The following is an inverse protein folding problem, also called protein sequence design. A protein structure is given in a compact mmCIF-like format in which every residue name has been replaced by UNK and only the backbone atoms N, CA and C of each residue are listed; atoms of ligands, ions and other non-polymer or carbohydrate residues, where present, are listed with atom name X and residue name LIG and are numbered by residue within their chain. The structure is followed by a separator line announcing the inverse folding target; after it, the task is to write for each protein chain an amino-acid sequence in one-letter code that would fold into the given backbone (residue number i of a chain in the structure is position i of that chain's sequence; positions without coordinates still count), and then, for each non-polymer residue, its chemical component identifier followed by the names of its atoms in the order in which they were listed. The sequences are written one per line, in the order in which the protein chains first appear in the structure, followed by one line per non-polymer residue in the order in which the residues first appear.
data_IF_153159061253
#
_entry.id   IF_153159061253
#
_cell.length_a   1.000
_cell.length_b   1.000
_cell.length_c   1.000
_cell.angle_alpha   90.00
_cell.angle_beta   90.00
_cell.angle_gamma   90.00
#
_symmetry.space_group_name_H-M   'P 1'
#
loop_
_entity.id
_entity.type
_entity.pdbx_description
1 polymer ?
#
# COMPACT_ATOMS: atom_id res chain seq x y z
N UNK A 1 -27.89 -11.44 -32.47
CA UNK A 1 -26.26 -11.74 -33.17
C UNK A 1 -26.39 -9.56 -34.24
N UNK A 2 -27.11 -8.97 -34.21
CA UNK A 2 -26.18 -7.52 -34.82
C UNK A 2 -26.36 -6.80 -33.62
N UNK A 3 -26.93 -6.67 -32.53
CA UNK A 3 -26.18 -6.21 -31.29
C UNK A 3 -25.01 -6.43 -30.87
N UNK A 4 -23.87 -7.35 -30.95
CA UNK A 4 -22.22 -7.85 -30.77
C UNK A 4 -21.92 -7.00 -31.31
N UNK A 5 -22.50 -6.65 -32.67
CA UNK A 5 -21.11 -5.37 -33.56
C UNK A 5 -20.82 -4.08 -32.85
N UNK A 6 -21.65 -3.74 -32.58
CA UNK A 6 -21.64 -2.68 -32.50
C UNK A 6 -20.71 -2.38 -31.37
N UNK A 7 -20.33 -3.22 -30.31
CA UNK A 7 -19.41 -3.17 -29.65
C UNK A 7 -17.75 -3.73 -29.88
N UNK A 8 -17.95 -4.71 -30.69
CA UNK A 8 -16.44 -4.77 -31.35
C UNK A 8 -16.00 -3.69 -32.52
N UNK A 9 -17.31 -2.54 -32.49
CA UNK A 9 -16.58 -2.14 -33.60
C UNK A 9 -15.86 -0.73 -33.07
N UNK A 10 -16.10 -0.19 -31.70
CA UNK A 10 -15.42 0.74 -31.11
C UNK A 10 -13.99 0.54 -30.84
N UNK A 11 -14.05 -0.92 -30.67
CA UNK A 11 -12.59 -1.38 -30.50
C UNK A 11 -11.87 -1.19 -31.65
N UNK A 12 -12.50 -1.62 -32.82
CA UNK A 12 -11.89 -1.34 -34.20
C UNK A 12 -10.74 -0.33 -34.44
N UNK A 13 -11.37 1.03 -33.78
CA UNK A 13 -11.47 1.86 -34.92
C UNK A 13 -10.22 3.16 -33.99
N UNK A 14 -10.84 3.13 -32.22
CA UNK A 14 -9.67 4.16 -31.86
C UNK A 14 -8.82 3.67 -31.33
N UNK A 15 -7.74 4.40 -31.17
CA UNK A 15 -6.02 4.82 -30.91
C UNK A 15 -5.16 3.14 -31.35
N UNK A 16 -5.69 2.98 -32.79
CA UNK A 16 -5.64 2.03 -33.18
C UNK A 16 -3.77 1.68 -33.77
N UNK A 17 -3.08 3.59 -33.77
CA UNK A 17 -1.97 3.74 -34.04
C UNK A 17 -1.15 3.99 -32.96
N UNK A 18 -2.19 4.15 -31.00
CA UNK A 18 -1.47 4.74 -30.06
C UNK A 18 -1.06 3.31 -29.32
N UNK A 19 -2.44 2.28 -29.25
CA UNK A 19 -2.21 1.40 -28.38
C UNK A 19 -1.96 -0.35 -29.31
N UNK A 20 -1.40 -0.64 -28.87
CA UNK A 20 -0.82 -2.35 -29.24
C UNK A 20 -2.12 -2.74 -29.67
N UNK A 21 -2.52 -3.52 -30.86
CA UNK A 21 -4.12 -3.90 -31.03
C UNK A 21 -3.98 -5.28 -30.39
N UNK A 22 -5.36 -5.10 -29.38
CA UNK A 22 -6.00 -6.92 -29.05
C UNK A 22 -6.22 -7.51 -30.16
N UNK A 23 -6.45 -8.80 -30.73
CA UNK A 23 -6.99 -9.51 -30.97
C UNK A 23 -6.69 -10.90 -30.44
N UNK A 24 -7.60 -11.92 -30.77
CA UNK A 24 -8.28 -13.23 -29.71
C UNK A 24 -7.58 -13.88 -30.68
N UNK A 25 -6.40 -15.34 -29.65
CA UNK A 25 -5.60 -15.91 -30.76
C UNK A 25 -5.05 -16.73 -29.93
N UNK A 26 -5.69 -17.99 -30.35
CA UNK A 26 -5.18 -19.43 -29.44
C UNK A 26 -3.71 -19.47 -29.16
N UNK A 27 -2.99 -18.98 -29.59
CA UNK A 27 -1.43 -19.37 -29.14
C UNK A 27 -1.35 -17.71 -28.71
N UNK A 28 -2.18 -16.79 -28.40
CA UNK A 28 -1.84 -15.69 -27.19
C UNK A 28 -1.65 -15.96 -25.83
N UNK A 29 -1.18 -15.37 -25.17
CA UNK A 29 -0.54 -15.12 -23.59
C UNK A 29 -1.47 -14.73 -22.55
N UNK A 30 -2.43 -14.30 -23.27
CA UNK A 30 -3.82 -13.64 -22.26
C UNK A 30 -5.13 -14.86 -22.31
N UNK A 31 -4.97 -15.25 -21.22
CA UNK A 31 -6.31 -15.76 -21.26
C UNK A 31 -7.64 -15.05 -20.49
N UNK A 32 -8.78 -14.85 -21.46
CA UNK A 32 -9.67 -14.39 -21.07
C UNK A 32 -10.46 -15.05 -20.09
N UNK A 33 -11.13 -15.10 -18.95
CA UNK A 33 -12.07 -16.06 -17.89
C UNK A 33 -13.30 -15.05 -17.83
N UNK A 34 -13.40 -13.89 -18.40
CA UNK A 34 -14.79 -12.93 -18.23
C UNK A 34 -14.68 -12.73 -17.00
N UNK A 35 -16.24 -12.18 -16.55
CA UNK A 35 -16.41 -11.87 -14.86
C UNK A 35 -16.29 -13.01 -14.30
N UNK A 36 -15.20 -13.77 -13.86
CA UNK A 36 -15.70 -15.42 -13.13
C UNK A 36 -14.07 -15.01 -12.08
N UNK A 37 -14.12 -14.53 -11.22
CA UNK A 37 -12.70 -14.43 -10.05
C UNK A 37 -12.29 -16.26 -9.62
N UNK A 38 -13.51 -17.11 -9.55
CA UNK A 38 -13.25 -18.59 -9.26
C UNK A 38 -12.53 -19.02 -10.55
N UNK A 39 -13.35 -18.83 -11.46
CA UNK A 39 -12.29 -19.17 -12.60
C UNK A 39 -10.89 -19.36 -13.38
N UNK A 40 -11.04 -18.04 -13.17
CA UNK A 40 -9.42 -17.09 -13.20
C UNK A 40 -8.43 -17.70 -12.41
N UNK A 41 -8.69 -17.95 -10.91
CA UNK A 41 -8.02 -17.90 -9.93
C UNK A 41 -7.43 -19.50 -10.06
N UNK A 42 -8.51 -20.47 -10.53
CA UNK A 42 -8.59 -21.99 -10.59
C UNK A 42 -7.10 -22.39 -11.90
N UNK A 43 -7.26 -21.40 -12.77
CA UNK A 43 -6.73 -21.08 -14.23
C UNK A 43 -4.93 -20.83 -13.78
N UNK A 44 -5.42 -19.89 -13.10
CA UNK A 44 -3.75 -19.36 -12.18
C UNK A 44 -3.05 -20.06 -11.48
N UNK A 45 -3.90 -21.11 -10.58
CA UNK A 45 -3.31 -21.75 -9.60
C UNK A 45 -2.79 -23.04 -10.72
N UNK A 46 -3.73 -23.48 -11.31
CA UNK A 46 -2.75 -24.66 -12.14
C UNK A 46 -1.46 -23.80 -12.91
N UNK A 47 -1.26 -22.85 -13.64
CA UNK A 47 -0.08 -22.48 -14.49
C UNK A 47 0.65 -22.18 -12.94
N UNK A 48 0.64 -21.46 -11.97
CA UNK A 48 1.15 -21.29 -10.57
C UNK A 48 1.61 -22.53 -10.19
N UNK A 49 1.34 -24.04 -10.23
CA UNK A 49 1.63 -25.02 -10.03
C UNK A 49 1.99 -25.77 -10.83
N UNK A 50 2.20 -25.48 -12.60
CA UNK A 50 2.78 -26.16 -13.59
C UNK A 50 4.19 -27.19 -13.23
N UNK A 51 4.89 -26.21 -12.60
CA UNK A 51 6.30 -26.28 -12.19
C UNK A 51 6.53 -27.57 -12.03
N UNK A 52 5.29 -28.39 -10.67
CA UNK A 52 5.75 -29.36 -9.86
C UNK A 52 4.89 -30.29 -11.33
N UNK A 53 3.63 -30.20 -11.82
CA UNK A 53 2.40 -31.13 -12.29
C UNK A 53 3.50 -31.49 -13.89
N UNK A 54 4.01 -30.56 -14.33
CA UNK A 54 4.23 -30.96 -15.84
C UNK A 54 5.68 -30.52 -16.12
N UNK A 55 6.85 -30.08 -14.70
CA UNK A 55 8.51 -29.86 -14.61
C UNK A 55 8.69 -28.81 -16.20
N UNK A 56 7.32 -27.59 -16.06
CA UNK A 56 7.74 -26.53 -16.59
C UNK A 56 6.85 -25.79 -15.57
N UNK A 57 7.91 -24.70 -15.61
CA UNK A 57 7.33 -23.41 -14.69
C UNK A 57 7.23 -22.44 -15.41
N UNK A 58 5.55 -21.83 -15.50
CA UNK A 58 5.27 -20.71 -15.65
C UNK A 58 5.11 -19.24 -14.69
N UNK A 59 4.95 -18.46 -15.33
CA UNK A 59 4.98 -17.00 -14.47
C UNK A 59 3.44 -16.49 -14.91
N UNK A 60 2.43 -17.11 -13.86
CA UNK A 60 0.77 -16.94 -14.15
C UNK A 60 0.73 -14.80 -13.59
N UNK A 61 0.52 -14.00 -13.93
CA UNK A 61 -0.14 -12.90 -13.48
C UNK A 61 -1.80 -13.26 -13.27
N UNK A 62 -2.63 -13.03 -12.35
CA UNK A 62 -4.04 -12.73 -12.48
C UNK A 62 -3.76 -11.28 -12.04
N UNK A 63 -4.70 -10.64 -12.37
CA UNK A 63 -5.32 -9.38 -12.69
C UNK A 63 -6.90 -9.33 -12.38
N UNK A 64 -7.45 -8.64 -11.01
CA UNK A 64 -8.43 -8.61 -10.54
C UNK A 64 -8.55 -7.14 -9.46
N UNK A 65 -10.37 -6.91 -9.71
CA UNK A 65 -10.66 -5.31 -8.91
C UNK A 65 -10.20 -6.34 -7.09
N UNK A 66 -9.28 -5.59 -6.43
CA UNK A 66 -8.75 -6.10 -5.25
C UNK A 66 -9.57 -6.15 -4.30
N UNK A 67 -10.98 -5.41 -4.18
CA UNK A 67 -12.26 -5.22 -3.21
C UNK A 67 -12.98 -6.42 -3.53
N UNK A 68 -12.76 -7.38 -4.62
CA UNK A 68 -13.50 -8.49 -5.15
C UNK A 68 -12.71 -9.95 -4.76
N UNK A 69 -11.24 -9.66 -4.82
CA UNK A 69 -10.17 -10.52 -5.24
C UNK A 69 -10.39 -11.95 -3.57
N UNK A 70 -9.88 -11.05 -2.73
CA UNK A 70 -9.74 -11.51 -1.85
C UNK A 70 -11.16 -12.37 -0.71
N UNK A 71 -12.35 -10.91 -1.58
CA UNK A 71 -13.67 -11.91 -0.83
C UNK A 71 -14.19 -13.11 -1.46
N UNK A 72 -13.88 -13.12 -2.99
CA UNK A 72 -14.54 -14.31 -3.45
C UNK A 72 -13.73 -15.38 -3.99
N UNK A 73 -12.11 -15.18 -3.47
CA UNK A 73 -11.27 -16.02 -3.96
C UNK A 73 -10.37 -16.75 -2.75
N UNK A 74 -10.58 -15.95 -1.49
CA UNK A 74 -10.29 -16.39 -0.12
C UNK A 74 -9.71 -17.54 -0.03
N UNK A 75 -10.31 -18.79 -0.25
CA UNK A 75 -9.81 -20.37 -0.24
C UNK A 75 -9.65 -20.47 -1.29
N UNK A 76 -10.00 -20.21 -2.48
CA UNK A 76 -8.54 -20.82 -3.54
C UNK A 76 -7.42 -20.12 -3.64
N UNK A 77 -6.95 -19.06 -2.78
CA UNK A 77 -6.06 -18.46 -2.33
C UNK A 77 -5.04 -19.12 -1.27
N UNK A 78 -5.80 -19.28 -0.34
CA UNK A 78 -5.52 -20.34 0.74
C UNK A 78 -4.61 -21.75 -0.05
N UNK A 79 -5.02 -22.31 -0.43
CA UNK A 79 -5.12 -23.88 -1.12
C UNK A 79 -3.93 -22.88 -2.10
N UNK A 80 -3.71 -22.23 -2.96
CA UNK A 80 -2.85 -21.70 -3.88
C UNK A 80 -1.33 -21.73 -2.83
N UNK A 81 -1.12 -21.26 -1.43
CA UNK A 81 -0.44 -20.93 -0.66
C UNK A 81 -0.20 -22.69 -0.46
N UNK A 82 -1.14 -23.33 0.32
CA UNK A 82 -0.89 -24.45 0.76
C UNK A 82 -0.19 -25.73 -0.39
N UNK A 83 -0.73 -25.72 -1.93
CA UNK A 83 -0.23 -26.19 -2.81
C UNK A 83 1.47 -25.40 -3.50
N UNK A 84 1.82 -24.59 -3.02
CA UNK A 84 3.28 -23.83 -2.87
C UNK A 84 3.13 -23.23 -4.33
N UNK A 85 2.05 -22.67 -4.22
CA UNK A 85 1.59 -21.90 -5.50
C UNK A 85 2.78 -21.03 -6.06
N UNK A 86 3.44 -20.28 -6.91
CA UNK A 86 4.40 -19.73 -7.80
C UNK A 86 3.62 -18.59 -8.68
N UNK A 87 3.75 -17.29 -8.65
CA UNK A 87 2.94 -16.21 -9.26
C UNK A 87 2.62 -14.83 -8.91
N UNK A 88 1.84 -14.39 -9.51
CA UNK A 88 1.52 -12.62 -9.34
C UNK A 88 0.08 -12.53 -8.92
N UNK A 89 -0.22 -12.38 -8.01
CA UNK A 89 -2.28 -11.50 -7.88
C UNK A 89 -1.87 -10.21 -7.51
N UNK A 90 -2.30 -9.17 -8.73
CA UNK A 90 -2.10 -7.88 -9.00
C UNK A 90 -3.67 -7.19 -8.40
N UNK A 91 -3.67 -6.97 -7.60
CA UNK A 91 -5.11 -6.24 -6.70
C UNK A 91 -5.30 -4.77 -8.00
N UNK A 92 -6.20 -4.54 -8.96
CA UNK A 92 -5.65 -3.66 -9.96
C UNK A 92 -7.65 -3.52 -9.76
N UNK A 93 -8.30 -2.26 -10.16
CA UNK A 93 -7.78 -1.12 -9.11
C UNK A 93 -7.89 -0.91 -7.65
N UNK A 94 -6.81 -0.53 -6.91
CA UNK A 94 -7.13 -0.65 -5.43
C UNK A 94 -6.95 0.92 -4.72
N UNK A 95 -7.45 0.76 -3.52
CA UNK A 95 -7.58 1.82 -2.34
C UNK A 95 -8.95 2.36 -2.07
N UNK A 96 -9.00 2.83 -1.23
CA UNK A 96 -10.55 3.40 -0.93
C UNK A 96 -10.34 4.71 -0.85
N UNK A 97 -9.86 5.82 -1.92
CA UNK A 97 -10.16 7.00 -2.01
C UNK A 97 -9.60 7.11 -3.14
N UNK A 98 -8.63 6.04 -3.71
CA UNK A 98 -7.80 6.38 -4.71
C UNK A 98 -8.82 5.84 -5.72
N UNK A 99 -9.50 4.77 -5.81
CA UNK A 99 -10.73 4.15 -6.59
C UNK A 99 -11.77 5.52 -6.74
N UNK A 100 -12.17 6.41 -8.25
CA UNK A 100 -13.04 7.87 -7.92
C UNK A 100 -13.63 7.10 -8.91
N UNK A 101 -15.22 7.39 -8.67
CA UNK A 101 -15.92 7.29 -10.26
C UNK A 101 -16.23 6.29 -10.55
N UNK A 102 -15.76 5.42 -9.56
CA UNK A 102 -17.01 4.05 -9.60
C UNK A 102 -17.92 3.65 -8.71
N UNK A 103 -18.87 2.44 -8.74
CA UNK A 103 -19.25 2.22 -7.50
C UNK A 103 -19.01 2.22 -6.82
N UNK A 104 -19.00 2.79 -5.24
CA UNK A 104 -18.59 2.34 -3.97
C UNK A 104 -18.13 0.98 -3.57
N UNK A 105 -19.05 0.02 -3.73
CA UNK A 105 -18.01 -2.00 -3.96
C UNK A 105 -17.20 -2.47 -4.10
N UNK A 106 -16.31 -1.57 -5.09
CA UNK A 106 -15.16 -1.34 -5.72
C UNK A 106 -14.30 -0.62 -4.83
N UNK A 107 -14.19 0.16 -4.48
CA UNK A 107 -13.33 1.01 -3.04
C UNK A 107 -12.53 -0.50 -2.11
N UNK A 108 -11.17 -0.69 -2.21
CA UNK A 108 -10.81 -1.85 -1.44
C UNK A 108 -10.42 -0.64 0.30
N UNK A 109 -10.51 -1.52 1.33
CA UNK A 109 -9.94 -0.59 2.05
C UNK A 109 -8.92 -2.06 3.15
N UNK A 110 -8.85 -3.03 2.47
CA UNK A 110 -8.80 -4.30 3.32
C UNK A 110 -8.07 -5.44 2.97
N UNK A 111 -7.72 -5.68 1.86
CA UNK A 111 -7.44 -6.80 0.78
C UNK A 111 -5.79 -7.22 1.20
N UNK A 112 -5.05 -6.52 1.83
CA UNK A 112 -3.60 -6.80 2.66
C UNK A 112 -3.82 -7.17 3.46
N UNK A 113 -4.83 -6.87 4.74
CA UNK A 113 -5.42 -7.91 5.81
C UNK A 113 -5.63 -9.20 5.93
N UNK A 114 -6.57 -9.20 4.75
CA UNK A 114 -6.68 -10.64 4.19
C UNK A 114 -5.97 -11.42 3.76
N UNK A 115 -4.99 -10.87 2.90
CA UNK A 115 -3.65 -11.29 1.95
C UNK A 115 -2.84 -11.78 3.39
N UNK A 116 -2.29 -11.19 4.71
CA UNK A 116 -2.11 -11.66 5.83
C UNK A 116 -2.22 -12.60 6.25
N UNK A 117 -3.35 -13.24 6.31
CA UNK A 117 -3.76 -14.44 6.48
C UNK A 117 -3.12 -15.28 6.07
N UNK A 118 -3.05 -15.24 4.56
CA UNK A 118 -2.16 -16.81 4.18
C UNK A 118 -0.23 -16.64 4.45
N UNK A 119 0.05 -17.63 5.05
CA UNK A 119 1.63 -17.62 5.40
C UNK A 119 2.47 -17.12 4.39
N UNK A 120 2.25 -17.79 3.11
CA UNK A 120 3.46 -17.41 2.21
C UNK A 120 2.77 -16.50 0.65
N UNK A 121 1.80 -15.70 1.37
CA UNK A 121 1.52 -14.60 0.18
C UNK A 121 2.36 -13.35 0.41
N UNK A 122 3.22 -12.87 -0.09
CA UNK A 122 3.69 -11.38 0.11
C UNK A 122 2.86 -10.18 -0.55
N UNK A 123 2.95 -9.43 0.84
CA UNK A 123 1.89 -8.70 -0.02
C UNK A 123 2.63 -6.91 -0.45
N UNK A 124 2.27 -6.59 -1.12
CA UNK A 124 2.42 -4.92 -1.29
C UNK A 124 1.78 -3.81 -1.69
N UNK A 125 2.18 -2.76 -1.56
CA UNK A 125 1.20 -1.77 -1.92
C UNK A 125 2.41 -0.64 -2.31
N UNK A 126 2.53 -0.26 -3.47
CA UNK A 126 3.55 0.49 -4.59
C UNK A 126 2.97 1.78 -4.62
N UNK A 127 3.50 2.67 -4.42
CA UNK A 127 3.36 3.66 -4.64
C UNK A 127 4.17 4.19 -6.19
N UNK A 128 5.43 3.91 -6.53
CA UNK A 128 5.47 4.83 -7.13
C UNK A 128 5.87 3.26 -8.37
N UNK A 129 6.10 3.35 -9.77
CA UNK A 129 6.46 2.13 -11.00
C UNK A 129 8.13 1.78 -10.48
N UNK A 130 8.90 2.60 -9.86
CA UNK A 130 10.22 2.02 -9.53
C UNK A 130 9.59 0.63 -8.59
N UNK A 131 9.05 0.82 -7.32
CA UNK A 131 8.76 -0.01 -6.12
C UNK A 131 8.53 -1.13 -7.07
N UNK A 132 7.22 -0.93 -7.68
CA UNK A 132 6.63 -2.21 -8.59
C UNK A 132 7.79 -2.98 -9.19
N UNK A 133 8.70 -2.42 -9.79
CA UNK A 133 9.42 -3.05 -10.63
C UNK A 133 10.79 -4.14 -9.49
N UNK A 134 10.67 -3.14 -8.64
CA UNK A 134 11.85 -3.52 -7.72
C UNK A 134 10.81 -5.09 -7.26
N UNK A 135 9.72 -5.19 -6.26
CA UNK A 135 8.91 -5.69 -6.32
C UNK A 135 8.46 -7.30 -6.88
N UNK A 136 8.61 -6.78 -8.10
CA UNK A 136 8.52 -8.40 -9.49
C UNK A 136 9.13 -8.81 -9.69
N UNK A 137 10.68 -8.22 -9.54
CA UNK A 137 11.96 -8.59 -9.75
C UNK A 137 12.37 -9.63 -8.79
N UNK A 138 12.50 -8.88 -6.91
CA UNK A 138 12.61 -9.87 -6.41
C UNK A 138 11.51 -11.17 -6.24
N UNK A 139 10.67 -11.08 -6.80
CA UNK A 139 9.34 -12.16 -6.79
C UNK A 139 9.91 -13.39 -7.86
N UNK A 140 9.72 -12.27 -8.74
CA UNK A 140 11.02 -13.60 -10.36
C UNK A 140 12.19 -14.47 -9.86
N UNK A 141 13.04 -13.23 -8.74
CA UNK A 141 14.31 -14.11 -8.81
C UNK A 141 13.77 -15.11 -7.39
N UNK A 142 12.75 -14.74 -6.34
CA UNK A 142 12.51 -15.88 -5.68
C UNK A 142 12.27 -17.14 -5.36
N UNK A 143 10.62 -16.54 -6.69
CA UNK A 143 10.24 -18.00 -6.89
C UNK A 143 10.70 -18.94 -7.92
N UNK A 144 11.47 -18.46 -9.18
CA UNK A 144 12.03 -18.93 -10.21
C UNK A 144 13.62 -19.25 -10.27
N UNK A 145 14.26 -18.46 -9.72
CA UNK A 145 15.79 -18.41 -9.54
C UNK A 145 16.06 -19.07 -8.04
N UNK A 146 15.53 -18.73 -7.19
CA UNK A 146 15.93 -19.63 -5.72
C UNK A 146 14.73 -20.86 -5.12
N UNK A 147 13.70 -20.66 -5.98
CA UNK A 147 12.05 -21.86 -5.70
C UNK A 147 11.89 -21.64 -4.89
N UNK A 148 11.77 -20.47 -3.93
CA UNK A 148 10.97 -20.55 -2.69
C UNK A 148 9.85 -20.58 -2.52
N UNK A 149 9.14 -20.56 -1.81
CA UNK A 149 7.69 -21.21 -1.43
C UNK A 149 7.09 -19.97 -1.26
N UNK A 150 6.68 -18.68 -2.72
CA UNK A 150 5.78 -17.67 -1.91
C UNK A 150 4.92 -17.60 -3.28
N UNK A 151 4.08 -16.64 -3.33
CA UNK A 151 3.40 -16.02 -4.02
C UNK A 151 3.07 -14.51 -3.89
N UNK A 152 3.31 -13.71 -5.14
CA UNK A 152 2.77 -12.34 -4.42
C UNK A 152 1.63 -11.48 -4.83
N UNK A 153 0.82 -11.03 -3.78
CA UNK A 153 0.18 -9.75 -4.08
C UNK A 153 0.41 -8.46 -4.10
N UNK A 154 0.10 -8.07 -4.99
CA UNK A 154 0.33 -6.63 -5.18
C UNK A 154 -0.35 -5.46 -5.80
N UNK A 155 -1.31 -4.31 -4.74
CA UNK A 155 -2.06 -3.70 -5.70
C UNK A 155 -1.65 -2.42 -6.62
N UNK A 156 -2.19 -2.38 -7.53
CA UNK A 156 -2.13 -0.82 -8.10
C UNK A 156 -3.33 0.27 -8.54
N UNK A 157 -2.78 1.21 -8.65
CA UNK A 157 -3.86 2.18 -8.44
C UNK A 157 -4.03 2.93 -9.86
N UNK A 158 -4.82 3.56 -10.18
CA UNK A 158 -5.61 4.13 -11.33
C UNK A 158 -5.18 5.80 -11.36
N UNK A 159 -4.44 6.35 -10.62
CA UNK A 159 -3.82 7.89 -9.79
C UNK A 159 -3.24 8.31 -10.81
N UNK A 160 -3.05 8.86 -11.80
CA UNK A 160 -1.93 9.69 -12.86
C UNK A 160 -0.92 10.72 -11.77
N UNK A 161 0.06 10.22 -12.10
CA UNK A 161 1.13 11.06 -10.83
C UNK A 161 2.75 10.88 -11.19
N UNK A 162 3.47 11.76 -11.92
CA UNK A 162 4.89 11.46 -11.71
C UNK A 162 5.49 10.32 -10.84
N UNK A 163 6.43 9.97 -11.78
CA UNK A 163 7.09 8.99 -11.34
C UNK A 163 8.41 9.49 -11.09
N UNK A 164 9.32 9.81 -10.02
CA UNK A 164 10.69 9.47 -10.12
C UNK A 164 11.46 8.74 -10.10
N UNK A 165 12.63 9.07 -10.48
CA UNK A 165 13.81 7.75 -10.76
C UNK A 165 13.78 7.26 -9.55
N UNK A 166 14.52 6.24 -9.35
CA UNK A 166 14.67 5.50 -8.16
C UNK A 166 15.73 5.84 -7.64
N UNK A 167 15.60 6.38 -6.34
CA UNK A 167 16.48 6.91 -5.23
C UNK A 167 17.62 5.32 -5.10
N UNK A 168 18.85 5.86 -4.89
CA UNK A 168 20.46 4.78 -4.85
C UNK A 168 20.24 4.07 -3.71
N UNK A 169 20.38 2.72 -3.90
CA UNK A 169 20.35 1.96 -2.48
C UNK A 169 19.13 2.20 -1.75
N UNK A 170 17.93 1.71 -2.44
CA UNK A 170 16.68 1.70 -1.91
C UNK A 170 16.11 0.46 -1.93
N UNK A 171 16.81 -0.44 -3.47
CA UNK A 171 15.79 -1.26 -3.48
C UNK A 171 15.71 -2.88 -1.98
N UNK A 172 16.46 -2.50 -1.47
CA UNK A 172 16.57 -3.41 -0.04
C UNK A 172 15.01 -3.29 1.33
N UNK A 173 15.04 -1.71 0.77
CA UNK A 173 14.11 -1.41 1.89
C UNK A 173 12.66 -1.26 1.31
N UNK A 174 12.42 -1.71 -0.37
CA UNK A 174 11.39 -1.37 -1.12
C UNK A 174 11.02 -3.01 -0.12
N UNK A 175 11.94 -3.95 -0.71
CA UNK A 175 11.48 -5.39 -0.26
C UNK A 175 11.55 -5.66 1.31
N UNK A 176 12.09 -5.20 1.88
CA UNK A 176 11.46 -5.16 3.51
C UNK A 176 10.45 -4.30 3.90
N UNK A 177 9.66 -3.28 2.93
CA UNK A 177 8.64 -3.26 3.52
C UNK A 177 8.44 -0.93 3.92
N UNK A 178 9.99 -1.26 3.78
CA UNK A 178 10.27 0.60 4.46
C UNK A 178 11.06 1.21 4.21
N UNK A 179 11.15 2.26 3.14
CA UNK A 179 12.54 3.00 2.91
C UNK A 179 12.10 4.64 3.38
N UNK A 180 13.06 5.19 3.61
CA UNK A 180 13.23 7.07 3.59
C UNK A 180 12.68 7.30 2.15
N UNK A 181 12.29 8.13 2.16
CA UNK A 181 11.83 9.05 0.37
C UNK A 181 12.49 10.43 0.29
N UNK A 182 12.64 11.30 1.39
CA UNK A 182 13.00 12.51 1.90
C UNK A 182 13.24 12.76 3.02
N UNK A 183 13.43 13.84 3.01
CA UNK A 183 13.65 14.60 4.54
C UNK A 183 13.35 16.40 4.52
N UNK A 184 12.46 16.67 4.74
CA UNK A 184 11.85 18.40 4.60
C UNK A 184 13.06 19.00 5.43
N UNK A 185 13.41 19.73 5.72
CA UNK A 185 14.41 20.67 6.51
C UNK A 185 13.79 22.14 6.47
N UNK A 186 14.01 22.78 7.11
CA UNK A 186 13.85 24.59 7.53
C UNK A 186 14.96 24.97 6.36
N UNK A 187 14.60 26.35 5.62
CA UNK A 187 14.95 27.00 5.01
C UNK A 187 16.04 27.89 5.95
N UNK A 188 15.68 28.36 7.20
CA UNK A 188 16.40 29.02 7.89
C UNK A 188 16.86 28.39 9.11
N UNK A 189 17.94 28.32 9.85
CA UNK A 189 18.71 28.10 10.90
C UNK A 189 17.97 28.25 12.03
N UNK A 190 16.90 27.81 12.54
CA UNK A 190 16.38 27.76 14.08
C UNK A 190 16.73 26.61 15.04
N UNK A 191 17.63 27.40 15.15
CA UNK A 191 18.20 26.76 16.80
C UNK A 191 17.20 25.01 17.51
N UNK A 192 16.50 25.19 17.26
CA UNK A 192 15.05 24.07 17.91
C UNK A 192 14.14 23.97 16.48
N UNK A 193 14.53 22.82 15.64
CA UNK A 193 13.34 22.81 14.75
C UNK A 193 12.95 21.03 15.81
N UNK A 194 11.33 20.83 15.85
CA UNK A 194 10.79 20.03 15.90
C UNK A 194 10.98 19.04 14.67
N UNK A 195 11.50 17.73 14.78
CA UNK A 195 11.20 16.70 13.73
C UNK A 195 10.00 15.72 13.95
N UNK A 196 9.08 15.23 13.01
CA UNK A 196 8.53 13.97 13.01
C UNK A 196 8.56 13.17 12.06
N UNK A 197 8.16 12.13 12.23
CA UNK A 197 8.16 10.84 10.86
C UNK A 197 7.13 10.99 10.19
N UNK A 198 6.50 11.16 8.94
CA UNK A 198 5.89 11.01 8.48
C UNK A 198 5.59 9.68 7.36
N UNK A 199 4.87 8.79 7.48
CA UNK A 199 4.61 7.50 6.85
C UNK A 199 3.72 7.32 6.00
N UNK A 200 3.73 7.17 4.53
CA UNK A 200 2.56 6.94 3.39
C UNK A 200 3.15 5.70 2.86
N UNK A 201 1.21 4.89 2.58
CA UNK A 201 1.35 3.48 1.40
C UNK A 201 0.63 3.87 0.68
N UNK A 202 1.09 2.96 -0.16
CA UNK A 202 0.61 3.85 -2.20
C UNK A 202 0.26 4.49 -2.31
N UNK A 203 -0.81 5.55 -2.96
CA UNK A 203 -0.89 7.20 -3.51
C UNK A 203 -1.24 7.89 -2.12
N UNK A 204 -1.18 7.32 -0.68
CA UNK A 204 -1.16 8.49 0.25
C UNK A 204 -0.74 8.90 0.01
N UNK A 205 0.98 8.28 -0.49
CA UNK A 205 2.29 8.84 0.05
C UNK A 205 2.14 10.57 -0.13
N UNK A 206 1.36 10.39 -1.31
CA UNK A 206 1.44 11.98 -1.97
C UNK A 206 0.88 13.03 -1.05
N UNK A 207 -0.42 12.58 -0.48
CA UNK A 207 -0.71 13.55 0.76
C UNK A 207 0.22 14.07 2.11
N UNK A 208 0.65 12.65 2.31
CA UNK A 208 2.14 12.84 3.26
C UNK A 208 3.10 13.63 2.90
N UNK A 209 3.50 13.64 1.67
CA UNK A 209 4.59 14.92 0.75
C UNK A 209 4.13 16.32 0.74
N UNK A 210 2.54 16.48 1.02
CA UNK A 210 2.17 17.66 0.68
C UNK A 210 1.72 18.53 2.39
N UNK A 211 1.69 17.41 3.10
CA UNK A 211 1.78 17.32 4.66
C UNK A 211 3.27 18.11 5.03
N UNK A 212 4.25 17.22 4.95
CA UNK A 212 5.19 17.82 5.30
C UNK A 212 5.51 18.87 5.19
N UNK A 213 4.92 19.72 3.35
CA UNK A 213 5.91 20.79 2.73
C UNK A 213 4.81 21.95 4.27
N UNK A 214 3.89 21.76 4.22
CA UNK A 214 2.32 22.36 5.57
C UNK A 214 3.26 22.61 6.70
N UNK A 215 3.81 21.77 7.43
CA UNK A 215 4.30 21.99 8.43
C UNK A 215 5.40 22.17 8.73
N UNK A 216 6.52 22.63 7.56
CA UNK A 216 7.81 23.17 7.03
C UNK A 216 7.41 24.34 7.19
N UNK A 217 6.76 24.83 6.48
CA UNK A 217 6.18 26.03 5.92
C UNK A 217 5.32 26.91 6.81
N UNK A 218 4.14 26.73 7.62
CA UNK A 218 3.15 27.05 8.56
C UNK A 218 3.56 26.77 9.62
N UNK A 219 4.38 25.66 9.98
CA UNK A 219 4.60 25.36 11.10
C UNK A 219 6.03 25.28 12.21
N UNK A 220 7.21 25.76 10.99
CA UNK A 220 8.41 25.01 11.83
C UNK A 220 8.71 23.62 11.61
N UNK A 221 7.77 22.55 11.49
CA UNK A 221 8.32 21.46 12.18
C UNK A 221 8.85 20.90 10.62
N UNK A 222 10.00 20.07 11.02
CA UNK A 222 10.83 19.49 9.98
C UNK A 222 9.99 17.96 9.86
N UNK A 223 10.03 16.92 9.07
CA UNK A 223 10.12 15.71 8.55
C UNK A 223 10.45 14.70 7.89
N UNK A 224 10.74 13.99 8.26
CA UNK A 224 11.12 12.35 7.43
C UNK A 224 10.23 11.65 6.93
N UNK A 225 10.11 11.78 5.22
CA UNK A 225 9.48 11.12 4.64
C UNK A 225 9.63 9.70 4.52
N UNK A 226 8.58 8.27 4.56
CA UNK A 226 8.84 7.25 4.61
C UNK A 226 7.91 6.77 3.87
N UNK A 227 8.31 5.73 2.37
CA UNK A 227 7.29 4.98 1.78
C UNK A 227 6.86 3.74 2.93
N UNK A 228 5.96 3.36 2.88
CA UNK A 228 5.46 1.75 3.41
C UNK A 228 5.03 1.27 2.01
N UNK A 229 6.06 0.38 1.70
CA UNK A 229 5.59 -0.64 0.38
C UNK A 229 5.08 -1.56 0.84
N UNK A 230 5.28 -2.06 1.63
CA UNK A 230 4.33 -3.67 2.95
C UNK A 230 4.89 -3.58 4.20
N UNK A 231 3.36 -3.43 5.32
CA UNK A 231 3.27 -3.39 6.15
C UNK A 231 3.06 -4.87 6.46
N UNK A 232 2.98 -6.03 5.84
CA UNK A 232 2.53 -7.21 6.17
C UNK A 232 4.04 -8.10 6.41
N UNK A 233 4.98 -7.51 5.44
CA UNK A 233 6.54 -7.66 5.81
C UNK A 233 7.03 -7.62 6.48
N UNK A 234 6.81 -6.22 7.22
CA UNK A 234 7.74 -5.70 8.23
C UNK A 234 6.79 -5.80 9.52
N UNK A 235 5.85 -6.34 9.89
CA UNK A 235 5.34 -7.41 10.63
C UNK A 235 5.55 -8.84 10.59
N UNK A 236 5.39 -9.67 9.81
CA UNK A 236 6.12 -10.93 9.78
C UNK A 236 8.11 -10.71 10.54
N UNK A 237 8.74 -9.98 9.49
CA UNK A 237 9.98 -9.83 10.37
C UNK A 237 10.11 -9.19 11.42
N UNK A 238 9.48 -8.39 11.97
CA UNK A 238 9.12 -8.20 13.35
C UNK A 238 8.65 -9.22 14.59
N UNK A 239 7.82 -9.93 14.45
CA UNK A 239 7.22 -11.38 14.61
C UNK A 239 8.61 -12.60 14.36
N UNK A 240 9.17 -12.56 13.53
CA UNK A 240 10.03 -13.91 13.45
C UNK A 240 11.28 -13.23 14.52
N UNK A 241 11.59 -12.09 14.27
CA UNK A 241 12.64 -11.48 15.11
C UNK A 241 12.04 -11.65 16.92
N UNK A 242 11.07 -11.48 17.18
CA UNK A 242 10.27 -11.58 18.66
C UNK A 242 10.58 -13.11 18.97
N UNK A 243 9.90 -13.69 18.33
CA UNK A 243 10.12 -15.22 17.97
C UNK A 243 11.80 -15.50 18.66
N UNK A 244 12.58 -15.07 17.68
CA UNK A 244 14.14 -15.37 17.74
C UNK A 244 14.62 -14.93 19.12
N UNK A 245 14.31 -13.64 19.74
CA UNK A 245 15.08 -13.31 20.31
C UNK A 245 14.31 -14.44 22.10
N UNK A 246 12.71 -14.17 21.97
CA UNK A 246 12.25 -15.14 23.16
C UNK A 246 12.68 -16.59 23.22
N UNK A 247 12.96 -17.10 21.79
CA UNK A 247 13.63 -18.72 21.87
C UNK A 247 15.96 -18.62 22.61
N UNK A 248 15.66 -17.42 22.12
CA UNK A 248 17.38 -17.42 22.79
C UNK A 248 17.61 -15.96 23.85
N UNK A 249 17.07 -16.25 24.99
CA UNK A 249 17.70 -15.20 26.09
C UNK A 249 18.57 -15.12 26.36
N UNK A 250 19.78 -15.94 26.26
CA UNK A 250 21.41 -15.93 26.79
C UNK A 250 21.48 -15.03 25.16
N UNK A 251 21.53 -14.68 24.40
CA UNK A 251 21.94 -14.00 22.99
C UNK A 251 21.70 -12.27 23.20
N UNK A 252 22.23 -12.08 22.30
CA UNK A 252 22.08 -10.27 22.36
C UNK A 252 20.91 -10.07 21.25
N UNK A 253 20.13 -9.18 21.53
CA UNK A 253 18.64 -9.28 21.50
C UNK A 253 19.26 -8.62 19.76
N UNK A 254 18.24 -9.29 18.88
CA UNK A 254 18.10 -8.54 17.75
C UNK A 254 16.55 -7.71 17.43
N UNK A 255 16.83 -6.76 16.31
CA UNK A 255 16.32 -5.95 15.96
C UNK A 255 15.25 -5.92 14.65
N UNK A 256 14.28 -6.17 14.87
CA UNK A 256 13.52 -6.02 13.13
C UNK A 256 14.30 -5.05 12.36
N UNK A 257 13.97 -4.70 11.23
CA UNK A 257 14.37 -4.29 10.30
C UNK A 257 13.82 -3.04 10.32
N UNK A 258 12.40 -2.93 10.91
CA UNK A 258 11.94 -1.64 10.91
C UNK A 258 12.49 -0.79 11.89
N UNK A 259 13.03 -1.55 12.86
CA UNK A 259 12.76 -0.91 14.69
C UNK A 259 15.03 -0.74 14.60
N UNK A 260 15.68 -1.71 13.33
CA UNK A 260 16.77 -0.61 12.91
C UNK A 260 16.47 0.62 12.05
N UNK A 261 16.51 0.63 10.87
CA UNK A 261 15.72 1.58 10.12
C UNK A 261 15.24 2.76 10.87
N UNK A 262 14.70 3.21 12.02
CA UNK A 262 13.80 4.42 12.80
C UNK A 262 15.02 4.49 13.90
N UNK A 263 16.03 3.49 13.96
CA UNK A 263 17.04 3.77 15.48
C UNK A 263 17.31 5.16 15.48
N UNK A 264 17.86 5.96 14.95
CA UNK A 264 18.08 7.49 14.73
C UNK A 264 17.09 8.24 14.67
N UNK A 265 15.90 7.77 14.54
CA UNK A 265 15.15 8.68 14.53
C UNK A 265 14.25 9.80 15.27
N UNK A 266 14.15 10.45 15.33
CA UNK A 266 13.80 11.38 16.35
C UNK A 266 12.53 12.40 16.09
N UNK A 267 11.31 11.83 17.44
CA UNK A 267 9.76 12.66 17.28
C UNK A 267 9.48 11.75 17.02
N UNK A 268 7.67 12.00 16.85
CA UNK A 268 6.88 10.91 16.49
C UNK A 268 6.33 10.22 15.37
N UNK A 269 5.45 9.83 15.21
CA UNK A 269 5.32 8.78 13.99
C UNK A 269 3.52 9.20 13.89
N UNK A 270 3.25 9.30 12.29
CA UNK A 270 2.06 8.81 11.08
C UNK A 270 2.39 8.46 10.43
N UNK A 271 1.33 7.64 10.31
CA UNK A 271 0.80 6.54 9.45
C UNK A 271 -0.16 7.32 8.38
N UNK A 272 -0.53 7.48 6.98
CA UNK A 272 -1.02 7.68 6.43
C UNK A 272 -1.15 6.57 5.40
N UNK A 273 -2.67 5.64 5.25
CA UNK A 273 -2.84 4.28 4.26
C UNK A 273 -4.03 4.64 3.78
N UNK A 274 -4.47 4.36 2.92
CA UNK A 274 -5.63 4.25 1.78
C UNK A 274 -6.69 2.74 1.95
N UNK A 275 -6.03 2.00 3.01
CA UNK A 275 -6.86 0.98 3.96
C UNK A 275 -7.15 1.25 5.08
N UNK A 276 -7.98 0.61 5.65
CA UNK A 276 -8.77 0.59 7.31
C UNK A 276 -7.13 1.01 8.45
N UNK A 277 -7.54 1.46 9.31
CA UNK A 277 -6.12 1.53 10.56
C UNK A 277 -5.76 0.48 10.95
N UNK A 278 -6.55 -0.29 11.13
CA UNK A 278 -5.87 -1.62 11.96
C UNK A 278 -4.81 -2.57 10.38
N UNK A 279 -4.69 -1.64 9.27
CA UNK A 279 -3.46 -2.55 8.64
C UNK A 279 -2.34 -1.86 9.13
N UNK A 280 -2.31 -0.59 8.91
CA UNK A 280 -1.25 0.35 9.86
C UNK A 280 -0.98 0.24 11.13
N UNK A 281 -1.89 -0.17 12.06
CA UNK A 281 -1.80 -0.15 13.72
C UNK A 281 -1.25 -1.30 13.90
N UNK A 282 -1.01 -2.14 12.89
CA UNK A 282 0.03 -3.84 13.17
C UNK A 282 1.58 -3.50 13.38
N UNK A 283 2.03 -2.10 13.08
CA UNK A 283 3.22 -1.72 13.28
C UNK A 283 3.73 -1.29 14.95
N UNK A 284 2.30 -0.85 15.46
CA UNK A 284 2.93 0.14 16.20
C UNK A 284 3.44 -0.68 17.65
N UNK A 285 4.04 -2.08 17.74
CA UNK A 285 4.80 -2.43 18.79
C UNK A 285 6.47 -1.99 18.11
N UNK A 286 6.63 -1.87 16.78
CA UNK A 286 8.11 -1.76 15.84
C UNK A 286 8.69 -0.20 15.94
N UNK A 287 7.31 0.61 16.03
CA UNK A 287 7.54 2.49 16.29
C UNK A 287 7.99 2.19 17.90
N UNK A 288 9.43 3.53 17.70
CA UNK A 288 10.58 3.69 18.67
C UNK A 288 9.27 4.65 19.71
N UNK A 289 8.36 5.35 18.47
CA UNK A 289 7.79 7.01 19.70
C UNK A 289 6.45 6.77 19.31
N UNK A 290 5.34 7.94 20.05
CA UNK A 290 4.80 7.73 19.41
C UNK A 290 3.74 7.62 18.07
N UNK A 291 2.71 6.83 18.25
CA UNK A 291 2.67 6.58 16.71
C UNK A 291 0.60 7.00 16.58
N UNK A 292 0.65 8.24 15.63
CA UNK A 292 -0.96 7.99 15.32
C UNK A 292 -1.10 7.34 13.44
N UNK A 293 -2.55 6.71 13.78
CA UNK A 293 -2.69 5.88 12.27
C UNK A 293 -4.18 6.45 11.46
N UNK A 294 -3.69 7.12 10.42
CA UNK A 294 -4.58 7.64 9.85
C UNK A 294 -5.12 6.21 8.35
N UNK A 295 -6.53 6.11 8.63
CA UNK A 295 -6.79 5.16 7.18
C UNK A 295 -8.37 5.30 6.97
N UNK A 296 -8.72 4.39 6.31
CA UNK A 296 -10.07 4.56 5.56
C UNK A 296 -10.99 3.62 5.95
N UNK A 297 -11.43 3.77 7.75
CA UNK A 297 -12.48 3.02 7.82
C UNK A 297 -13.61 3.21 7.49
N UNK A 298 -14.62 2.03 7.49
CA UNK A 298 -15.66 2.45 7.15
C UNK A 298 -16.41 1.44 5.71
N UNK A 299 -17.28 2.15 4.77
CA UNK A 299 -17.62 1.45 3.92
C UNK A 299 -17.22 2.81 2.50
N UNK A 300 -16.94 2.04 1.49
CA UNK A 300 -16.45 3.19 0.16
C UNK A 300 -17.69 3.62 -0.04
N UNK A 301 -17.63 4.78 -0.90
CA UNK A 301 -17.93 6.29 -1.08
C UNK A 301 -17.87 6.83 -2.52
N UNK A 302 -18.80 7.06 -3.24
CA UNK A 302 -18.35 7.61 -4.75
C UNK A 302 -18.61 8.87 -4.60
N UNK A 303 -17.26 9.49 -4.97
CA UNK A 303 -16.67 10.85 -5.28
C UNK A 303 -15.69 11.56 -6.23
N UNK A 304 -15.40 12.31 -5.73
CA UNK A 304 -13.44 12.59 -6.41
C UNK A 304 -12.66 12.17 -5.28
N UNK A 305 -11.83 12.47 -5.15
CA UNK A 305 -10.47 11.71 -4.24
C UNK A 305 -10.22 12.70 -3.25
N UNK A 306 -10.47 14.08 -4.26
CA UNK A 306 -9.96 15.04 -3.04
C UNK A 306 -11.13 14.95 -1.60
N UNK A 307 -12.20 14.86 -2.27
CA UNK A 307 -13.48 14.77 -1.21
C UNK A 307 -13.79 13.53 -0.60
N UNK A 308 -12.70 12.38 -1.32
CA UNK A 308 -12.80 10.92 -0.06
C UNK A 308 -11.80 10.82 0.53
N UNK A 309 -10.83 11.83 0.13
CA UNK A 309 -9.37 11.26 0.93
C UNK A 309 -10.11 12.49 2.25
N UNK A 310 -10.75 13.85 2.54
CA UNK A 310 -10.74 14.62 2.90
C UNK A 310 -12.27 13.47 4.33
N UNK A 311 -13.44 13.00 2.85
CA UNK A 311 -14.09 12.67 4.44
C UNK A 311 -13.77 10.66 4.83
N UNK A 312 -12.69 10.62 4.57
CA UNK A 312 -12.33 9.24 5.28
C UNK A 312 -11.07 9.68 6.19
N UNK A 313 -10.30 11.41 6.31
CA UNK A 313 -9.41 12.03 7.42
C UNK A 313 -8.21 11.08 6.68
N UNK A 314 -7.25 11.23 5.72
CA UNK A 314 -6.43 10.86 5.08
C UNK A 314 -5.88 11.85 4.04
N UNK A 315 -6.43 13.01 3.84
CA UNK A 315 -5.76 14.15 3.31
C UNK A 315 -4.91 14.86 4.11
N UNK A 316 -3.89 15.48 3.44
CA UNK A 316 -2.57 16.56 3.54
C UNK A 316 -3.19 17.12 5.50
N UNK A 317 -4.82 17.40 5.24
CA UNK A 317 -4.63 18.34 6.26
C UNK A 317 -5.10 17.62 7.85
N UNK A 318 -5.76 16.71 7.28
CA UNK A 318 -5.42 15.77 8.74
C UNK A 318 -4.73 15.25 8.94
N UNK A 319 -3.60 14.47 8.01
CA UNK A 319 -1.84 14.49 8.56
C UNK A 319 -1.42 15.95 9.37
N UNK A 320 -2.05 16.60 8.81
CA UNK A 320 -1.15 17.84 9.52
C UNK A 320 -1.70 17.75 10.91
N UNK A 321 -2.90 17.76 11.36
CA UNK A 321 -3.90 17.83 12.50
C UNK A 321 -3.30 16.75 13.41
N UNK A 322 -3.29 15.45 12.64
CA UNK A 322 -2.73 14.59 13.71
C UNK A 322 -1.52 14.25 13.92
N UNK A 323 -0.63 15.20 13.17
CA UNK A 323 0.63 15.25 14.03
C UNK A 323 0.65 16.60 14.80
N UNK A 324 0.22 17.84 14.46
CA UNK A 324 0.47 18.50 15.57
C UNK A 324 -0.86 18.36 17.36
N UNK A 325 -1.62 17.05 16.94
CA UNK A 325 -2.27 16.61 18.06
C UNK A 325 -1.20 15.67 18.95
N UNK A 326 -0.20 15.34 18.04
CA UNK A 326 0.32 13.65 18.94
C UNK A 326 1.51 15.46 19.41
N UNK A 327 2.11 16.32 18.91
CA UNK A 327 3.13 17.33 19.42
C UNK A 327 2.42 18.00 20.58
N UNK A 328 1.23 18.37 20.61
CA UNK A 328 0.52 19.30 21.62
C UNK A 328 0.08 18.43 23.15
N UNK A 329 0.03 16.59 22.55
CA UNK A 329 -0.07 15.48 23.60
C UNK A 329 1.29 15.47 24.11
N UNK A 330 2.88 15.60 23.68
CA UNK A 330 3.77 15.63 24.06
C UNK A 330 4.24 17.47 25.13
N UNK A 331 3.48 18.40 24.57
CA UNK A 331 3.68 19.53 25.60
C UNK A 331 4.67 20.43 24.36
N UNK A 332 5.11 19.70 23.24
CA UNK A 332 6.13 20.31 22.46
C UNK A 332 5.24 21.53 21.40
N UNK A 333 4.29 21.97 21.45
CA UNK A 333 3.13 22.80 21.04
C UNK A 333 2.25 23.13 21.86
N UNK A 334 1.76 24.56 21.74
CA UNK A 334 0.28 24.58 22.38
C UNK A 334 -0.71 24.25 21.87
N UNK A 335 -1.87 23.56 22.80
CA UNK A 335 -3.31 23.04 21.64
C UNK A 335 -4.26 24.64 21.54
N UNK A 336 -3.38 25.12 21.40
CA UNK A 336 -3.97 26.83 20.57
C UNK A 336 -3.34 26.67 19.13
N UNK A 337 -1.97 25.99 19.19
CA UNK A 337 -1.79 25.80 17.88
C UNK A 337 -2.65 24.74 17.13
N UNK A 338 -3.04 23.33 17.49
CA UNK A 338 -3.97 23.07 16.91
C UNK A 338 -5.18 23.41 16.54
N UNK A 339 -5.84 23.80 17.91
CA UNK A 339 -7.09 24.89 17.36
C UNK A 339 -6.85 25.94 16.07
N UNK A 340 -6.48 26.58 15.92
CA UNK A 340 -5.91 27.31 15.04
C UNK A 340 -5.75 26.41 13.73
N UNK A 341 -4.86 25.41 13.66
CA UNK A 341 -4.86 24.80 12.51
C UNK A 341 -6.48 23.92 11.91
N UNK A 342 -7.36 23.42 13.02
CA UNK A 342 -8.73 23.08 12.95
C UNK A 342 -9.25 24.07 12.07
N UNK A 343 -9.09 25.43 12.52
CA UNK A 343 -9.98 26.32 11.85
C UNK A 343 -9.49 26.92 10.50
N UNK A 344 -7.90 26.55 10.05
CA UNK A 344 -7.32 27.73 9.11
C UNK A 344 -7.47 26.26 8.14
N UNK A 345 -7.72 25.07 8.49
CA UNK A 345 -8.20 23.76 7.61
C UNK A 345 -9.60 23.71 7.19
N UNK A 346 -10.60 24.53 7.85
CA UNK A 346 -11.63 24.69 7.80
C UNK A 346 -12.03 22.75 7.95
N UNK A 347 -11.78 22.30 9.26
CA UNK A 347 -12.18 20.70 9.69
C UNK A 347 -13.53 21.04 10.25
N UNK A 348 -14.52 20.06 9.72
CA UNK A 348 -16.02 20.11 10.80
C UNK A 348 -15.30 19.07 11.83
N UNK A 349 -15.62 20.09 12.97
CA UNK A 349 -15.40 19.18 14.31
C UNK A 349 -16.40 18.29 14.51
N UNK A 350 -17.72 18.52 13.96
CA UNK A 350 -19.03 17.79 14.32
C UNK A 350 -19.31 16.84 13.43
N UNK A 351 -18.39 16.51 12.42
CA UNK A 351 -18.09 15.43 11.05
C UNK A 351 -18.73 14.27 12.11
N UNK A 352 -19.48 13.66 11.71
CA UNK A 352 -19.34 11.74 11.92
C UNK A 352 -18.53 11.02 11.66
N UNK A 353 -17.78 10.16 12.25
CA UNK A 353 -17.17 8.98 12.39
C UNK A 353 -17.34 8.12 11.00
N UNK A 354 -16.44 8.36 9.77
CA UNK A 354 -16.81 7.52 9.14
C UNK A 354 -16.84 6.10 9.16
N UNK A 355 -16.64 5.51 10.09
CA UNK A 355 -16.35 4.27 10.66
C UNK A 355 -18.11 3.50 10.48
N UNK A 356 -19.51 4.64 11.26
CA UNK A 356 -20.55 4.28 11.75
C UNK A 356 -21.28 5.22 10.65
N UNK A 357 -21.13 5.45 9.38
CA UNK A 357 -21.88 6.36 8.21
C UNK A 357 -22.27 4.99 7.20
#
# INVERSE_FOLDING_TARGET
HENSSAASDVYKRQDREQIMYYKEDKKGIILEEGINEAGAMSAWLALATSYSTHQQAMIPFYIFYSMFGFQRIGDLAWASGDSQARGFLIGATAGRTTLNGEGLQHQDGHSHILANTIPNCKSYDATYAYELAVIIQDGLERMYGKKENFFYYITTMNENYNHPSIPDGVEQGIIAGVYKVDSIKLTKNKKKSINVNLMGAGTILHEVIAASKILADDYSITSDIWSLTSINELVRDGQEIDRWNMLNPEKNKKMAYIERILEDSNGPFVIATDYMKAYGEQLRKYIPDDLHVLGTDGFGRSDSRETLRNFFEVDRYFIVIATLNILAQQDKISANELKRAIKTFDIDVDKLNPLIL
#
